data_IF_562099771272
#
_entry.id   IF_562099771272
#
_cell.length_a   1.000
_cell.length_b   1.000
_cell.length_c   1.000
_cell.angle_alpha   90.00
_cell.angle_beta   90.00
_cell.angle_gamma   90.00
#
_symmetry.space_group_name_H-M   'P 1'
#
loop_
_entity.id
_entity.type
_entity.pdbx_description
1 polymer ?
#
# COMPACT_ATOMS: atom_id res chain seq x y z
N UNK A 1 -1.20 2.55 12.25
CA UNK A 1 0.65 2.79 11.62
C UNK A 1 0.65 3.04 10.35
N UNK A 2 1.55 3.58 8.90
CA UNK A 2 1.82 3.84 8.03
C UNK A 2 2.82 2.98 7.37
N UNK A 3 2.34 2.47 6.16
CA UNK A 3 3.28 1.25 5.53
C UNK A 3 3.71 1.34 3.87
N UNK A 4 4.65 1.59 3.47
CA UNK A 4 5.29 1.55 2.23
C UNK A 4 5.76 0.42 1.71
N UNK A 5 5.62 -0.28 0.54
CA UNK A 5 5.80 -1.46 -0.08
C UNK A 5 6.47 -0.82 -1.00
N UNK A 6 7.86 -0.97 -0.87
CA UNK A 6 8.68 -0.91 -2.18
C UNK A 6 10.28 -1.17 -1.56
N UNK A 7 10.91 -2.02 -3.10
CA UNK A 7 12.11 -2.47 -2.87
C UNK A 7 13.04 -1.66 -3.68
N UNK A 8 12.53 -0.39 -4.04
CA UNK A 8 13.83 0.10 -4.85
C UNK A 8 13.55 1.89 -4.00
N UNK A 9 12.96 2.61 -4.28
CA UNK A 9 12.60 3.76 -3.31
C UNK A 9 12.85 4.18 -1.97
N UNK A 10 12.99 5.48 -1.38
CA UNK A 10 13.39 5.62 0.01
C UNK A 10 12.19 5.33 0.21
N UNK A 11 12.01 5.47 1.30
CA UNK A 11 11.33 5.15 2.43
C UNK A 11 10.83 6.78 3.04
N UNK A 12 9.61 7.08 3.03
CA UNK A 12 9.38 8.38 3.61
C UNK A 12 9.07 8.43 5.04
N UNK A 13 9.32 9.57 5.50
CA UNK A 13 9.48 9.69 7.07
C UNK A 13 8.45 9.49 7.42
N UNK A 14 7.40 8.90 8.92
CA UNK A 14 6.95 8.38 9.55
C UNK A 14 6.24 7.00 8.77
N UNK A 15 6.86 6.44 7.85
CA UNK A 15 6.07 5.54 7.00
C UNK A 15 7.00 4.27 7.47
N UNK A 16 7.06 2.57 8.00
CA UNK A 16 7.54 1.71 8.08
C UNK A 16 7.39 1.12 6.60
N UNK A 17 8.64 0.90 6.44
CA UNK A 17 8.92 -0.04 5.15
C UNK A 17 8.71 -1.43 5.33
N UNK A 18 8.28 -1.65 4.04
CA UNK A 18 8.13 -3.39 3.80
C UNK A 18 8.93 -3.48 2.53
N UNK A 19 10.08 -4.12 2.05
CA UNK A 19 10.73 -4.11 1.13
C UNK A 19 10.17 -5.37 0.29
N UNK A 20 9.01 -6.03 0.68
CA UNK A 20 8.93 -7.57 -0.22
C UNK A 20 7.17 -7.34 -0.15
N UNK A 21 6.64 -8.55 -0.53
CA UNK A 21 5.12 -8.60 0.11
C UNK A 21 4.69 -9.38 1.39
N UNK A 22 5.68 -10.37 1.63
CA UNK A 22 5.60 -11.24 3.36
C UNK A 22 5.86 -10.11 4.20
N UNK A 23 7.07 -8.92 4.22
CA UNK A 23 7.04 -8.12 5.09
C UNK A 23 5.83 -7.61 5.03
N UNK A 24 5.58 -6.76 4.02
CA UNK A 24 4.06 -5.79 3.72
C UNK A 24 2.76 -6.69 4.44
N UNK A 25 2.31 -8.35 4.14
CA UNK A 25 1.36 -8.75 4.95
C UNK A 25 1.36 -9.40 6.22
N UNK A 26 2.81 -9.45 6.86
CA UNK A 26 2.97 -9.42 7.89
C UNK A 26 2.36 -8.33 8.83
N UNK A 27 2.94 -7.11 8.16
CA UNK A 27 2.34 -5.86 8.96
C UNK A 27 1.46 -5.08 8.90
N UNK A 28 0.39 -5.75 8.09
CA UNK A 28 -1.25 -5.60 7.82
C UNK A 28 -1.64 -6.75 8.74
N UNK A 29 -1.38 -8.06 8.85
CA UNK A 29 -2.05 -8.84 9.57
C UNK A 29 -1.61 -8.31 11.43
N UNK A 30 -0.76 -8.05 11.64
CA UNK A 30 0.04 -7.58 12.92
C UNK A 30 -0.81 -6.37 13.59
N UNK A 31 -0.96 -5.62 12.39
CA UNK A 31 -0.55 -3.94 12.85
C UNK A 31 -2.47 -3.57 12.29
N UNK A 32 -2.20 -2.21 13.09
CA UNK A 32 -3.53 -1.22 12.56
C UNK A 32 -3.06 -0.48 12.09
N UNK A 33 -3.04 -0.62 10.32
CA UNK A 33 -2.45 0.01 9.29
C UNK A 33 -3.88 1.37 8.72
N UNK A 34 -3.41 2.46 9.22
CA UNK A 34 -3.77 3.36 8.67
C UNK A 34 -3.33 4.12 6.79
N UNK A 35 -2.18 4.25 6.31
CA UNK A 35 -1.84 4.20 5.34
C UNK A 35 -1.22 3.45 4.74
N UNK A 36 -1.37 2.48 3.70
CA UNK A 36 -0.33 1.62 2.28
C UNK A 36 -0.20 2.46 1.19
N UNK A 37 0.68 2.58 1.09
CA UNK A 37 1.43 2.90 -0.25
C UNK A 37 2.03 2.25 -0.92
N UNK A 38 1.31 1.45 -2.32
CA UNK A 38 1.41 0.15 -2.57
C UNK A 38 2.38 0.05 -4.00
N UNK A 39 3.73 -0.47 -3.97
CA UNK A 39 4.42 -0.57 -5.38
C UNK A 39 3.87 -2.30 -6.23
N UNK A 40 3.56 -2.15 -7.70
CA UNK A 40 3.50 -3.18 -8.15
C UNK A 40 4.93 -4.15 -8.52
N UNK A 41 6.14 -3.90 -8.55
CA UNK A 41 7.55 -3.87 -9.05
C UNK A 41 7.71 -4.30 -7.48
N UNK A 42 8.15 -5.97 -7.33
CA UNK A 42 8.85 -5.92 -6.13
C UNK A 42 9.90 -6.89 -5.97
N UNK A 43 11.08 -6.91 -7.82
CA UNK A 43 11.73 -7.38 -7.99
C UNK A 43 11.54 -8.94 -8.83
N UNK A 44 12.72 -9.76 -9.68
CA UNK A 44 11.95 -10.77 -10.41
C UNK A 44 12.04 -11.44 -8.57
N UNK A 45 11.10 -13.11 -8.96
CA UNK A 45 10.88 -14.48 -8.52
C UNK A 45 10.51 -13.83 -7.33
N UNK A 46 9.67 -12.31 -6.57
CA UNK A 46 9.16 -11.94 -5.44
C UNK A 46 7.94 -11.73 -6.01
N UNK A 47 6.71 -12.44 -4.61
CA UNK A 47 4.99 -12.04 -5.36
C UNK A 47 5.06 -10.29 -5.58
N UNK A 48 4.58 -9.95 -6.61
CA UNK A 48 3.98 -8.64 -6.64
C UNK A 48 2.90 -7.88 -5.96
N UNK A 49 3.23 -6.48 -6.28
CA UNK A 49 1.76 -5.85 -4.97
C UNK A 49 0.97 -6.54 -5.75
N UNK A 50 0.59 -6.63 -6.96
CA UNK A 50 -0.99 -7.63 -7.21
C UNK A 50 -1.32 -8.65 -6.14
N UNK A 51 -0.06 -9.46 -5.89
CA UNK A 51 -0.54 -10.59 -5.19
C UNK A 51 -1.06 -10.06 -3.69
N UNK A 52 -0.21 -8.83 -3.15
CA UNK A 52 -0.42 -8.36 -1.63
C UNK A 52 -2.07 -7.78 -1.70
N UNK A 53 -2.45 -7.32 -3.14
CA UNK A 53 -3.88 -6.70 -3.62
C UNK A 53 -4.18 -7.71 -3.07
N UNK A 54 -4.58 -9.35 -4.17
CA UNK A 54 -5.40 -9.61 -3.60
C UNK A 54 -5.03 -10.87 -2.32
N UNK A 55 -4.28 -11.09 -1.51
CA UNK A 55 -4.35 -11.35 0.10
C UNK A 55 -4.97 -9.94 1.05
N UNK A 56 -4.96 -8.86 0.40
CA UNK A 56 -5.77 -7.95 1.14
C UNK A 56 -7.36 -7.89 1.10
N UNK A 57 -7.65 -8.37 -0.28
CA UNK A 57 -9.15 -8.83 -0.33
C UNK A 57 -9.38 -9.78 0.06
N UNK A 58 -8.10 -11.27 -0.02
CA UNK A 58 -9.28 -12.37 0.54
C UNK A 58 -8.77 -12.90 2.26
N UNK A 59 -8.10 -12.17 2.91
CA UNK A 59 -8.24 -11.77 4.30
C UNK A 59 -9.28 -10.76 4.89
N UNK A 60 -9.31 -9.88 4.12
CA UNK A 60 -9.91 -8.67 4.67
C UNK A 60 -9.32 -7.50 5.18
N UNK A 61 -7.71 -7.75 4.54
CA UNK A 61 -6.63 -7.30 5.75
C UNK A 61 -6.41 -5.25 5.33
N UNK A 62 -7.73 -4.61 4.84
CA UNK A 62 -7.72 -3.33 4.63
C UNK A 62 -7.47 -2.33 5.27
N UNK A 63 -6.55 -1.58 5.11
CA UNK A 63 -6.00 0.04 5.79
C UNK A 63 -7.04 0.93 5.28
N UNK A 64 -7.13 1.87 6.27
CA UNK A 64 -8.00 2.85 6.10
C UNK A 64 -7.90 3.60 4.33
N UNK A 65 -6.47 3.67 4.16
CA UNK A 65 -6.60 4.29 2.96
C UNK A 65 -5.30 3.52 2.43
N UNK A 66 -5.24 3.55 0.88
CA UNK A 66 -4.95 2.72 0.78
C UNK A 66 -4.22 3.53 -1.32
N UNK A 67 -2.78 3.83 -1.34
CA UNK A 67 -2.24 4.59 -2.50
C UNK A 67 -1.59 3.90 -3.59
N UNK A 68 -1.45 4.12 -5.08
CA UNK A 68 -1.32 3.10 -5.72
C UNK A 68 -0.24 4.09 -6.02
N UNK A 69 1.34 3.52 -5.77
CA UNK A 69 2.75 4.61 -6.26
C UNK A 69 3.60 3.85 -7.01
N UNK A 70 2.84 3.21 -8.10
CA UNK A 70 3.79 1.71 -9.04
C UNK A 70 3.55 2.77 -10.75
N UNK A 71 4.69 2.43 -11.13
CA UNK A 71 5.71 2.76 -12.42
C UNK A 71 4.69 1.89 -13.70
N UNK A 72 4.18 0.88 -13.19
CA UNK A 72 3.62 0.00 -14.31
C UNK A 72 2.17 0.43 -14.51
N UNK A 73 1.74 0.67 -15.23
CA UNK A 73 0.56 1.19 -15.58
C UNK A 73 -0.45 -0.29 -15.79
N UNK A 74 -0.27 -1.66 -16.36
CA UNK A 74 -0.89 -3.02 -16.06
C UNK A 74 -1.11 -2.79 -14.93
N UNK A 75 0.16 -3.02 -13.71
CA UNK A 75 -0.10 -3.62 -12.77
C UNK A 75 -0.71 -2.40 -11.55
N UNK A 76 -0.89 -1.52 -11.69
CA UNK A 76 -2.23 0.09 -11.21
C UNK A 76 -3.11 -0.56 -11.18
N UNK A 77 -3.68 -0.91 -12.88
CA UNK A 77 -4.68 -0.76 -13.26
C UNK A 77 -5.52 -2.27 -12.58
N UNK A 78 -4.65 -3.18 -12.68
CA UNK A 78 -4.81 -4.70 -11.97
C UNK A 78 -5.55 -4.34 -10.28
N UNK A 79 -4.15 -3.99 -9.49
CA UNK A 79 -4.44 -3.57 -8.12
C UNK A 79 -5.87 -2.92 -7.79
N UNK A 80 -5.74 -1.50 -8.40
CA UNK A 80 -6.90 -0.70 -8.66
C UNK A 80 -8.46 -1.32 -8.88
N UNK A 81 -8.82 -2.17 -9.26
CA UNK A 81 -9.68 -2.77 -10.53
C UNK A 81 -10.24 -3.77 -9.04
N UNK A 82 -9.18 -4.81 -8.43
CA UNK A 82 -9.78 -5.07 -7.68
C UNK A 82 -9.83 -5.02 -6.57
N UNK A 83 -9.14 -3.81 -5.47
CA UNK A 83 -9.29 -3.47 -4.41
C UNK A 83 -10.53 -2.71 -4.53
N UNK A 84 -10.76 -1.99 -5.14
CA UNK A 84 -11.73 -0.89 -5.56
C UNK A 84 -12.93 -1.96 -5.72
N UNK A 85 -12.83 -2.99 -6.30
CA UNK A 85 -14.20 -3.74 -6.73
C UNK A 85 -14.79 -4.33 -4.80
N UNK A 86 -13.79 -4.40 -4.19
CA UNK A 86 -13.79 -4.93 -2.81
C UNK A 86 -13.83 -4.41 -1.48
N UNK A 87 -13.44 -3.38 -1.46
CA UNK A 87 -12.81 -3.09 -0.20
C UNK A 87 -14.82 -2.29 0.38
N UNK A 88 -14.24 -2.48 1.72
CA UNK A 88 -15.41 -1.73 2.44
C UNK A 88 -15.55 -0.72 2.06
N UNK A 89 -17.12 0.12 2.23
CA UNK A 89 -17.12 1.81 2.42
C UNK A 89 -16.04 2.70 3.39
N UNK A 90 -15.61 2.11 4.31
CA UNK A 90 -14.83 2.56 4.66
C UNK A 90 -13.28 3.57 4.89
N UNK A 91 -13.39 2.59 3.43
CA UNK A 91 -11.97 2.46 2.88
C UNK A 91 -11.95 3.44 1.65
N UNK A 92 -10.53 3.78 1.58
CA UNK A 92 -10.37 5.02 0.27
C UNK A 92 -9.30 4.49 -0.43
N UNK A 93 -9.61 4.03 -1.67
CA UNK A 93 -8.78 3.07 -2.82
C UNK A 93 -8.09 4.88 -3.75
N UNK A 94 -6.53 5.57 -3.45
CA UNK A 94 -5.97 6.72 -4.13
C UNK A 94 -5.57 5.91 -5.52
N UNK A 95 -6.00 5.71 -6.95
CA UNK A 95 -5.53 5.99 -7.95
C UNK A 95 -4.37 6.29 -8.44
N UNK A 96 -3.35 6.71 -7.59
CA UNK A 96 -1.87 7.59 -7.48
C UNK A 96 -1.13 6.97 -6.35
N UNK A 97 0.34 7.94 -6.40
CA UNK A 97 0.74 7.94 -4.78
C UNK A 97 0.51 9.12 -4.11
N UNK A 98 0.80 8.91 -3.16
CA UNK A 98 0.62 9.83 -2.00
C UNK A 98 1.07 11.75 -2.54
N UNK A 99 0.09 12.62 -2.01
CA UNK A 99 0.79 13.92 -2.65
C UNK A 99 1.90 14.47 -1.44
N UNK A 100 2.33 15.14 -2.06
CA UNK A 100 3.32 15.77 -0.50
C UNK A 100 3.15 16.69 0.18
N UNK A 101 1.56 17.02 0.33
CA UNK A 101 1.16 17.11 1.59
C UNK A 101 0.52 15.91 2.45
N UNK A 102 0.13 14.53 2.04
CA UNK A 102 0.06 13.41 2.99
C UNK A 102 1.26 13.49 3.34
N UNK A 103 2.56 13.63 2.84
CA UNK A 103 3.57 12.77 3.02
C UNK A 103 4.14 13.72 4.27
N UNK A 104 3.83 15.36 3.82
CA UNK A 104 4.48 16.56 4.89
C UNK A 104 3.58 16.27 6.49
N UNK A 105 2.62 15.37 6.40
CA UNK A 105 1.42 15.52 7.45
C UNK A 105 1.96 13.93 8.61
N UNK A 106 2.20 12.74 7.61
CA UNK A 106 2.80 12.34 8.17
C UNK A 106 4.00 12.13 8.68
N UNK A 107 4.76 12.92 8.27
CA UNK A 107 5.95 12.86 8.54
C UNK A 107 6.47 13.97 9.95
N UNK A 108 5.17 15.05 10.02
CA UNK A 108 4.89 15.46 11.39
C UNK A 108 4.25 14.48 12.68
N UNK A 109 3.72 13.39 12.06
CA UNK A 109 3.41 12.72 13.38
C UNK A 109 1.52 12.94 13.23
N UNK A 110 0.94 13.57 12.71
CA UNK A 110 -0.37 13.71 12.17
C UNK A 110 -1.24 13.14 11.98
N UNK A 111 -2.36 12.58 13.10
CA UNK A 111 -3.30 11.34 12.52
C UNK A 111 -4.28 11.71 11.19
N UNK A 112 -4.79 11.07 10.54
CA UNK A 112 -6.01 11.56 9.76
C UNK A 112 -7.34 11.22 9.92
#
# INVERSE_FOLDING_TARGET
MHVFLDDYRACPKGFVLATNAEECLMLLREGDVDILSLDYELGPDSPNGGEVAASIVREGLFPRQIYLHTSSMYGKRQMYELLYSNKPDSVTIHNGPMSGEVMLRVAAGEQS
#
